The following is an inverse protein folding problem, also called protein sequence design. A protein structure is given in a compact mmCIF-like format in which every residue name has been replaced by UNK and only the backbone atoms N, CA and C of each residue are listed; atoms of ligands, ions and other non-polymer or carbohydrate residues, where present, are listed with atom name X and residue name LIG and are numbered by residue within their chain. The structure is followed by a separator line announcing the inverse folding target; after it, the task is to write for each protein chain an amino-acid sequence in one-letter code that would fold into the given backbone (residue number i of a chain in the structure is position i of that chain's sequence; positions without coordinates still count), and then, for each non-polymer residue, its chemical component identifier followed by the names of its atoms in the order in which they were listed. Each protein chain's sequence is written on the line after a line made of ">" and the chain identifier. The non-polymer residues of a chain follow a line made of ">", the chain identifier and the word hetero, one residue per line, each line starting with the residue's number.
data_IF_800618143723
#
_entry.id   IF_800618143723
#
_cell.length_a   1.000
_cell.length_b   1.000
_cell.length_c   1.000
_cell.angle_alpha   90.00
_cell.angle_beta   90.00
_cell.angle_gamma   90.00
#
_symmetry.space_group_name_H-M   'P 1'
#
loop_
_entity.id
_entity.type
_entity.pdbx_description
1 polymer ?
#
# COMPACT_ATOMS: atom_id res chain seq x y z
N UNK A 1 -2.56 -25.14 -19.44
CA UNK A 1 -2.76 -24.09 -19.49
C UNK A 1 -2.16 -23.15 -18.09
N UNK A 2 -2.08 -21.60 -18.63
CA UNK A 2 -1.13 -21.12 -17.20
C UNK A 2 -2.16 -20.89 -16.45
N UNK A 3 -1.41 -20.61 -15.28
CA UNK A 3 -2.61 -20.46 -14.00
C UNK A 3 -2.70 -18.56 -13.87
N UNK A 4 -4.43 -18.33 -14.09
CA UNK A 4 -4.52 -16.85 -14.00
C UNK A 4 -3.96 -16.19 -12.53
N UNK A 5 -3.05 -15.16 -12.58
CA UNK A 5 -3.47 -14.31 -11.17
C UNK A 5 -3.80 -12.83 -11.18
N UNK A 6 -4.74 -12.74 -10.52
CA UNK A 6 -6.03 -11.73 -10.36
C UNK A 6 -5.36 -10.62 -9.70
N UNK A 7 -4.82 -9.26 -9.91
CA UNK A 7 -4.45 -8.04 -9.21
C UNK A 7 -4.93 -6.84 -9.39
N UNK A 8 -5.48 -6.63 -8.60
CA UNK A 8 -5.96 -5.02 -8.03
C UNK A 8 -4.78 -3.93 -8.05
N UNK A 9 -4.96 -3.26 -8.48
CA UNK A 9 -4.35 -1.93 -8.77
C UNK A 9 -5.22 -1.27 -7.52
N UNK A 10 -5.15 -1.01 -6.71
CA UNK A 10 -6.03 0.06 -6.36
C UNK A 10 -5.59 1.89 -6.13
N UNK A 11 -7.08 2.23 -6.52
CA UNK A 11 -7.09 3.67 -6.90
C UNK A 11 -5.92 4.09 -7.69
N UNK A 12 -5.42 3.67 -8.83
CA UNK A 12 -4.31 3.96 -9.42
C UNK A 12 -4.51 5.48 -10.02
N UNK A 13 -5.51 6.33 -10.32
CA UNK A 13 -5.79 7.44 -10.96
C UNK A 13 -5.63 8.67 -9.91
N UNK A 14 -5.74 7.76 -8.58
CA UNK A 14 -5.45 9.14 -7.21
C UNK A 14 -4.45 8.82 -6.59
N UNK A 15 -3.75 7.65 -6.47
CA UNK A 15 -2.96 7.30 -5.68
C UNK A 15 -1.66 6.40 -6.70
N UNK A 16 -0.86 7.10 -7.09
CA UNK A 16 -0.07 6.76 -7.90
C UNK A 16 1.25 8.12 -8.70
N UNK A 17 1.30 9.25 -7.67
CA UNK A 17 2.11 10.01 -7.86
C UNK A 17 3.51 9.71 -7.63
N UNK A 18 3.98 8.67 -7.60
CA UNK A 18 5.25 8.46 -7.90
C UNK A 18 5.53 7.31 -8.75
N UNK A 19 4.93 7.11 -9.75
CA UNK A 19 4.88 6.11 -10.75
C UNK A 19 4.61 4.61 -9.97
N UNK A 20 3.56 4.58 -9.34
CA UNK A 20 3.76 3.20 -8.35
C UNK A 20 2.81 2.37 -9.52
N UNK A 21 2.33 2.86 -10.86
CA UNK A 21 2.06 2.00 -11.69
C UNK A 21 3.08 0.77 -12.56
N UNK A 22 4.33 1.48 -11.98
CA UNK A 22 5.55 0.76 -12.49
C UNK A 22 5.89 -0.52 -11.69
N UNK A 23 5.12 -0.39 -10.88
CA UNK A 23 5.15 -1.64 -9.55
C UNK A 23 4.11 -2.74 -10.53
N UNK A 24 3.20 -2.53 -10.35
CA UNK A 24 2.13 -3.33 -11.46
C UNK A 24 2.62 -3.53 -12.16
N UNK A 25 2.84 -2.99 -13.24
CA UNK A 25 3.97 -3.44 -14.58
C UNK A 25 5.31 -4.44 -14.81
N UNK A 26 5.88 -4.10 -13.34
CA UNK A 26 7.24 -5.19 -13.00
C UNK A 26 6.44 -6.36 -12.39
N UNK A 27 5.57 -5.96 -11.59
CA UNK A 27 4.77 -7.81 -11.15
C UNK A 27 4.24 -8.33 -12.21
N UNK A 28 3.39 -8.01 -13.30
CA UNK A 28 2.54 -8.53 -14.45
C UNK A 28 4.00 -8.91 -15.26
N UNK A 29 4.86 -8.17 -15.39
CA UNK A 29 6.17 -8.79 -16.51
C UNK A 29 6.56 -9.73 -15.41
N UNK A 30 6.83 -10.28 -14.56
CA UNK A 30 7.31 -10.96 -13.39
C UNK A 30 6.70 -12.15 -13.87
N UNK A 31 5.35 -11.81 -13.23
CA UNK A 31 4.70 -13.34 -13.90
C UNK A 31 4.41 -14.16 -15.03
N UNK A 32 4.06 -13.02 -15.29
CA UNK A 32 4.11 -13.73 -17.30
C UNK A 32 5.40 -14.80 -17.52
N UNK A 33 7.11 -13.86 -16.91
CA UNK A 33 8.43 -14.64 -17.56
C UNK A 33 8.18 -16.04 -16.60
N UNK A 34 7.77 -15.98 -15.21
CA UNK A 34 7.56 -17.10 -14.89
C UNK A 34 6.44 -18.20 -15.38
N UNK A 35 5.42 -18.13 -16.14
CA UNK A 35 4.54 -18.44 -16.65
C UNK A 35 3.36 -18.09 -16.64
N UNK A 36 3.19 -17.60 -15.53
CA UNK A 36 1.82 -17.38 -15.34
C UNK A 36 1.20 -16.46 -16.46
N UNK A 37 -0.51 -16.07 -16.19
CA UNK A 37 -1.30 -15.55 -16.62
C UNK A 37 -1.97 -13.75 -15.74
N UNK A 38 -0.83 -12.71 -15.83
CA UNK A 38 -1.59 -12.18 -14.91
C UNK A 38 -2.89 -11.10 -15.49
N UNK A 39 -3.63 -11.03 -14.73
CA UNK A 39 -4.94 -9.94 -15.14
C UNK A 39 -5.08 -8.89 -13.96
N UNK A 40 -4.86 -7.44 -14.55
CA UNK A 40 -5.08 -6.35 -13.60
C UNK A 40 -6.39 -5.96 -13.67
N UNK A 41 -6.47 -5.29 -12.90
CA UNK A 41 -8.04 -5.12 -12.18
C UNK A 41 -7.64 -3.72 -11.47
N UNK A 42 -7.92 -2.50 -12.63
CA UNK A 42 -7.78 -1.31 -11.98
C UNK A 42 -8.46 -0.50 -11.15
N UNK A 43 -8.98 -0.78 -10.12
CA UNK A 43 -10.11 -0.46 -9.08
C UNK A 43 -9.64 0.99 -8.96
N UNK A 44 -10.82 1.79 -9.26
CA UNK A 44 -11.37 2.84 -8.43
C UNK A 44 -12.57 3.36 -8.07
N UNK A 45 -12.35 4.80 -7.56
CA UNK A 45 -14.08 5.32 -6.86
C UNK A 45 -15.15 4.48 -7.63
N UNK A 46 -16.30 4.15 -7.46
CA UNK A 46 -17.48 3.77 -7.92
C UNK A 46 -16.93 2.45 -9.48
N UNK A 47 -16.16 2.30 -9.43
CA UNK A 47 -16.02 0.59 -9.85
C UNK A 47 -16.36 -0.67 -9.20
N UNK A 48 -16.61 -1.74 -10.01
CA UNK A 48 -17.15 -2.45 -10.05
C UNK A 48 -15.40 -3.30 -8.79
N UNK A 49 -15.73 -4.31 -7.63
CA UNK A 49 -14.65 -4.97 -7.57
C UNK A 49 -14.63 -6.32 -7.99
N UNK A 50 -13.83 -6.63 -8.59
CA UNK A 50 -13.44 -8.12 -9.46
C UNK A 50 -13.84 -9.37 -8.50
N UNK A 51 -14.02 -9.94 -9.00
CA UNK A 51 -14.47 -11.39 -8.30
C UNK A 51 -13.54 -12.25 -7.78
N UNK A 52 -12.61 -12.13 -8.15
CA UNK A 52 -11.23 -12.89 -7.93
C UNK A 52 -10.25 -12.02 -7.72
N UNK A 53 -9.06 -12.31 -6.65
CA UNK A 53 -7.77 -11.56 -5.91
C UNK A 53 -6.85 -12.33 -5.29
N UNK A 54 -5.71 -12.44 -6.13
CA UNK A 54 -4.68 -13.57 -5.89
C UNK A 54 -3.87 -12.06 -5.22
N UNK A 55 -3.63 -11.00 -5.47
CA UNK A 55 -2.53 -9.83 -5.06
C UNK A 55 -3.41 -8.46 -5.20
N UNK A 56 -2.94 -7.38 -4.36
CA UNK A 56 -3.26 -5.70 -4.25
C UNK A 56 -1.47 -5.02 -4.00
N UNK A 57 -2.06 -4.22 -4.89
CA UNK A 57 -0.75 -3.12 -5.25
C UNK A 57 -1.64 -1.61 -5.05
N UNK A 58 -1.09 -1.24 -4.01
CA UNK A 58 -1.57 0.35 -3.97
C UNK A 58 -0.49 1.22 -3.65
N UNK A 59 -0.96 2.30 -4.70
CA UNK A 59 0.61 3.86 -4.59
C UNK A 59 0.37 4.76 -3.72
N UNK A 60 1.44 5.43 -3.75
CA UNK A 60 1.49 6.79 -2.96
C UNK A 60 0.27 7.76 -3.74
N UNK A 61 -0.33 8.69 -2.46
CA UNK A 61 -0.98 9.94 -2.90
C UNK A 61 -0.89 11.04 -1.74
N UNK A 62 -1.04 12.12 -2.37
CA UNK A 62 -0.73 13.80 -1.24
C UNK A 62 -2.06 13.04 -0.56
N UNK A 63 -2.14 14.20 0.80
CA UNK A 63 -3.37 14.01 1.02
C UNK A 63 -4.65 14.51 0.84
N UNK A 64 -4.64 15.05 -0.47
CA UNK A 64 -5.75 15.54 -1.33
C UNK A 64 -6.18 14.42 -1.98
N UNK A 65 -5.75 13.25 -2.65
CA UNK A 65 -5.82 12.27 -3.14
C UNK A 65 -6.34 10.78 -2.18
N UNK A 66 -5.79 10.97 -0.94
CA UNK A 66 -6.42 10.14 0.34
C UNK A 66 -7.77 10.74 0.35
N UNK A 67 -7.77 12.09 1.00
CA UNK A 67 -9.55 12.35 0.74
C UNK A 67 -10.20 12.38 -0.43
N UNK A 68 -9.84 12.14 -1.36
CA UNK A 68 -10.89 11.95 -2.50
C UNK A 68 -11.37 10.49 -2.34
N UNK A 69 -10.35 9.36 -2.22
CA UNK A 69 -11.02 7.78 -2.15
C UNK A 69 -11.12 7.42 -0.84
N UNK A 70 -11.15 8.50 0.39
CA UNK A 70 -11.43 7.72 1.78
C UNK A 70 -12.74 7.17 1.96
N UNK A 71 -13.92 7.85 1.20
CA UNK A 71 -15.26 7.27 1.23
C UNK A 71 -15.59 5.89 0.88
N UNK A 72 -15.08 5.87 -0.25
CA UNK A 72 -14.68 4.50 -1.09
C UNK A 72 -13.98 3.73 -0.53
N UNK A 73 -12.98 3.86 0.35
CA UNK A 73 -12.03 3.07 0.67
C UNK A 73 -12.20 2.33 2.40
N UNK A 74 -13.26 3.34 3.18
CA UNK A 74 -13.67 2.83 4.33
C UNK A 74 -15.04 1.81 3.79
N UNK A 75 -15.82 2.05 2.97
CA UNK A 75 -16.71 0.97 2.66
C UNK A 75 -16.29 -0.54 2.32
N UNK A 76 -14.71 -0.06 1.29
CA UNK A 76 -14.30 -1.71 1.10
C UNK A 76 -13.56 -2.00 2.68
N UNK A 77 -13.53 -1.60 3.60
CA UNK A 77 -12.61 -2.09 5.08
C UNK A 77 -12.57 -2.98 5.08
N UNK A 78 -13.85 -3.35 5.65
CA UNK A 78 -14.11 -5.11 5.67
C UNK A 78 -14.05 -6.50 4.77
N UNK A 79 -13.69 -6.03 3.59
CA UNK A 79 -13.24 -6.80 2.91
C UNK A 79 -11.96 -6.87 2.54
N UNK A 80 -11.11 -5.69 2.70
CA UNK A 80 -9.50 -5.45 2.69
C UNK A 80 -9.05 -6.18 3.66
N UNK A 81 -9.64 -6.38 4.62
CA UNK A 81 -9.49 -6.76 6.50
C UNK A 81 -9.36 -8.28 6.17
N UNK A 82 -10.34 -8.54 5.57
CA UNK A 82 -10.70 -10.09 5.54
C UNK A 82 -9.69 -10.47 4.24
N UNK A 83 -9.48 -9.85 3.38
CA UNK A 83 -8.17 -10.62 2.29
C UNK A 83 -7.24 -10.67 2.51
N UNK A 84 -6.51 -9.92 3.45
CA UNK A 84 -5.67 -9.67 3.89
C UNK A 84 -5.51 -10.86 5.54
N UNK A 85 -6.21 -11.16 5.99
CA UNK A 85 -6.34 -12.42 6.42
C UNK A 85 -6.64 -13.58 6.23
N UNK A 86 -6.82 -13.76 5.28
CA UNK A 86 -6.51 -14.91 4.43
C UNK A 86 -5.35 -14.82 3.48
N UNK A 87 -4.67 -14.24 3.68
CA UNK A 87 -3.13 -14.00 3.07
C UNK A 87 -3.13 -13.61 1.67
N UNK A 88 -3.62 -13.08 1.38
CA UNK A 88 -3.88 -12.20 0.18
C UNK A 88 -2.72 -11.69 0.23
N UNK A 89 -1.59 -11.44 -0.55
CA UNK A 89 -0.25 -10.49 -0.79
C UNK A 89 -0.73 -8.92 -1.13
N UNK A 90 -0.32 -7.86 -0.10
CA UNK A 90 -0.61 -6.66 -0.29
C UNK A 90 0.45 -6.02 -0.52
N UNK A 91 0.83 -4.97 -1.75
CA UNK A 91 1.97 -4.10 -1.34
C UNK A 91 1.42 -2.42 -1.42
N UNK A 92 1.71 -1.68 0.04
CA UNK A 92 1.11 -0.69 0.17
C UNK A 92 2.37 0.68 0.32
N UNK A 93 2.30 1.48 -0.98
CA UNK A 93 3.37 2.20 -0.97
C UNK A 93 2.52 3.85 -0.03
N UNK A 94 3.21 4.73 0.95
CA UNK A 94 2.69 5.91 1.00
C UNK A 94 1.74 6.49 2.00
N UNK A 95 0.91 6.66 0.62
CA UNK A 95 -0.51 7.08 1.53
C UNK A 95 -1.47 5.98 1.94
N UNK A 96 -1.39 5.03 0.49
CA UNK A 96 -2.28 3.90 0.98
C UNK A 96 -1.57 2.86 2.42
N UNK A 97 -0.09 2.88 2.21
CA UNK A 97 0.46 2.31 3.23
C UNK A 97 -0.47 3.17 4.72
N UNK A 98 -0.44 4.75 4.88
CA UNK A 98 -0.85 4.86 5.92
C UNK A 98 -2.64 4.52 6.28
N UNK A 99 -3.03 4.60 5.03
CA UNK A 99 -4.83 4.36 5.00
C UNK A 99 -4.61 2.64 5.48
N UNK A 100 -4.12 1.75 5.51
CA UNK A 100 -3.47 0.61 5.82
C UNK A 100 -3.69 0.57 7.31
N UNK A 101 -2.85 1.34 7.88
CA UNK A 101 -2.06 1.63 9.32
C UNK A 101 -3.78 1.78 10.45
N UNK A 102 -3.77 2.23 11.41
CA UNK A 102 -4.71 2.56 12.38
C UNK A 102 -4.94 3.72 12.48
N UNK A 103 -4.17 4.82 12.03
CA UNK A 103 -4.08 6.28 11.63
C UNK A 103 -3.06 7.06 11.10
N UNK A 104 -2.99 7.80 10.90
CA UNK A 104 -2.42 9.02 9.99
C UNK A 104 -2.35 10.83 10.46
N UNK A 105 -1.60 11.20 11.06
CA UNK A 105 -1.39 12.18 11.41
C UNK A 105 -0.62 13.45 10.79
N UNK A 106 -1.55 14.14 10.23
CA UNK A 106 -0.83 15.50 9.29
C UNK A 106 0.09 16.49 10.06
N UNK A 107 0.79 17.15 9.88
CA UNK A 107 1.57 18.01 10.92
C UNK A 107 0.93 19.21 10.84
N UNK A 108 -0.39 18.87 11.02
CA UNK A 108 -1.19 20.48 11.33
C UNK A 108 -2.34 20.21 12.46
N UNK A 109 -2.10 18.38 12.59
CA UNK A 109 -2.81 17.69 13.55
C UNK A 109 -4.20 17.33 13.18
N UNK A 110 -4.34 16.84 11.90
CA UNK A 110 -5.65 16.39 11.23
C UNK A 110 -5.22 15.33 11.48
N UNK A 111 -6.07 14.26 12.14
CA UNK A 111 -5.98 12.74 11.94
C UNK A 111 -7.17 12.16 10.61
N UNK A 112 -6.30 11.47 9.87
CA UNK A 112 -7.17 10.54 9.20
C UNK A 112 -7.40 9.14 9.45
N UNK A 113 -7.91 8.34 9.89
CA UNK A 113 -8.05 7.10 10.32
C UNK A 113 -7.91 5.85 9.04
N UNK A 114 -7.02 5.36 9.30
CA UNK A 114 -7.28 4.27 9.01
C UNK A 114 -8.26 2.83 8.92
N UNK A 115 -7.92 1.48 8.20
CA UNK A 115 -8.67 0.53 8.47
C UNK A 115 -7.65 -0.82 9.19
N UNK A 116 -6.61 -0.46 9.76
CA UNK A 116 -6.41 -1.32 10.88
C UNK A 116 -5.64 -2.39 10.37
N UNK A 117 -5.38 -2.54 9.39
CA UNK A 117 -4.48 -3.76 8.58
C UNK A 117 -3.13 -4.42 8.87
N UNK A 118 -2.79 -2.99 9.27
CA UNK A 118 -1.44 -3.14 9.86
C UNK A 118 -1.34 -2.06 10.95
N UNK A 119 -1.01 -2.78 11.95
CA UNK A 119 -0.54 -2.70 13.63
C UNK A 119 0.31 -1.30 13.67
N UNK A 120 0.28 0.03 13.11
CA UNK A 120 1.36 0.87 12.90
C UNK A 120 0.33 2.24 12.82
N UNK A 121 0.69 3.18 13.25
CA UNK A 121 0.30 4.64 13.08
C UNK A 121 1.54 5.65 12.19
N UNK A 122 1.44 6.79 11.45
CA UNK A 122 1.83 7.59 11.38
C UNK A 122 1.82 8.98 11.40
N UNK A 123 2.82 9.81 11.91
CA UNK A 123 2.66 10.83 12.56
C UNK A 123 3.67 11.88 11.48
N UNK A 124 3.24 12.64 10.94
CA UNK A 124 3.84 13.54 10.20
C UNK A 124 4.82 14.81 10.81
N UNK A 125 5.86 15.28 10.89
CA UNK A 125 6.40 15.92 11.01
C UNK A 125 7.14 17.54 10.14
N UNK A 126 7.33 18.42 11.03
CA UNK A 126 8.20 19.30 10.16
C UNK A 126 9.39 18.84 10.02
N UNK A 127 10.36 18.07 10.10
CA UNK A 127 11.42 17.73 9.52
C UNK A 127 11.69 16.81 8.74
N UNK A 128 12.08 16.83 7.49
CA UNK A 128 11.71 15.64 6.14
C UNK A 128 13.18 15.17 6.66
N UNK A 129 13.23 13.75 6.87
CA UNK A 129 14.26 13.12 6.81
C UNK A 129 14.70 12.75 5.31
N UNK A 130 15.68 13.05 4.71
CA UNK A 130 16.17 13.08 3.28
C UNK A 130 17.41 12.43 3.52
N UNK A 131 17.68 11.00 2.74
CA UNK A 131 19.58 10.79 2.63
C UNK A 131 19.05 8.93 1.90
N UNK A 132 20.84 8.44 2.78
CA UNK A 132 20.99 6.97 2.11
C UNK A 132 20.62 6.58 3.90
N UNK A 133 20.13 5.55 3.62
CA UNK A 133 19.81 4.67 4.81
C UNK A 133 20.30 3.19 4.78
N UNK A 134 21.35 3.02 5.96
CA UNK A 134 21.15 1.35 5.85
C UNK A 134 21.03 0.63 7.12
N UNK A 135 20.58 -0.44 7.10
CA UNK A 135 19.53 -1.40 8.13
C UNK A 135 20.06 -2.36 8.30
N UNK A 136 20.27 -2.55 8.89
CA UNK A 136 20.35 -4.18 9.61
C UNK A 136 19.58 -5.47 9.32
N UNK A 137 19.33 -6.30 8.99
CA UNK A 137 18.40 -7.49 9.27
C UNK A 137 19.25 -8.29 9.03
N UNK A 138 18.90 -9.63 10.59
CA UNK A 138 19.20 -10.55 10.83
C UNK A 138 19.09 -11.74 9.74
N UNK A 139 18.33 -11.71 8.75
CA UNK A 139 18.00 -12.03 7.85
C UNK A 139 18.11 -12.00 6.61
N UNK A 140 18.96 -10.74 5.94
CA UNK A 140 18.98 -10.29 4.99
C UNK A 140 19.98 -10.03 4.91
N UNK A 141 20.62 -9.62 6.09
CA UNK A 141 22.24 -8.76 6.41
C UNK A 141 22.05 -7.50 5.95
N UNK A 142 22.77 -6.69 5.82
CA UNK A 142 22.84 -5.19 5.11
C UNK A 142 21.62 -4.94 4.29
N UNK A 143 20.56 -3.87 4.81
CA UNK A 143 20.10 -3.35 3.47
C UNK A 143 20.11 -2.18 3.44
N UNK A 144 20.48 -1.89 2.03
CA UNK A 144 21.02 -0.15 1.53
C UNK A 144 19.54 -0.22 1.03
N UNK A 145 19.06 1.35 1.34
CA UNK A 145 18.23 2.23 0.74
C UNK A 145 18.04 4.02 0.81
N UNK A 146 17.05 4.80 0.34
CA UNK A 146 17.19 6.02 0.41
C UNK A 146 15.91 6.46 0.83
N UNK A 147 15.53 7.29 2.04
CA UNK A 147 14.91 7.49 2.34
C UNK A 147 14.29 9.09 2.08
N UNK A 148 12.84 9.64 1.99
CA UNK A 148 12.41 10.58 1.91
C UNK A 148 11.17 11.04 2.01
N UNK A 149 10.99 11.14 2.94
CA UNK A 149 9.57 10.84 3.83
C UNK A 149 9.85 12.24 5.13
N UNK A 150 8.58 13.11 5.75
CA UNK A 150 8.31 13.34 6.78
C UNK A 150 7.19 12.76 7.70
N UNK A 151 6.60 12.09 7.18
CA UNK A 151 5.90 11.31 8.41
C UNK A 151 6.76 9.82 9.10
N UNK A 152 6.59 9.57 10.27
CA UNK A 152 7.32 8.86 11.17
C UNK A 152 6.06 7.86 11.37
N UNK A 153 6.24 6.83 11.27
CA UNK A 153 5.98 5.31 11.48
C UNK A 153 6.23 4.97 12.82
N UNK A 154 5.01 4.46 13.92
CA UNK A 154 5.16 3.57 14.84
C UNK A 154 4.34 2.48 14.47
N UNK A 155 5.31 1.63 15.43
CA UNK A 155 4.74 0.36 15.46
C UNK A 155 4.03 -0.19 16.57
N UNK A 156 2.63 -0.41 16.69
CA UNK A 156 1.97 -1.02 17.83
C UNK A 156 2.32 -1.86 18.73
N UNK A 157 2.65 -3.08 17.99
CA UNK A 157 3.30 -4.49 18.22
C UNK A 157 4.18 -5.08 17.24
N UNK A 158 5.50 -5.52 18.11
CA UNK A 158 6.39 -6.12 17.14
C UNK A 158 6.06 -7.74 16.96
N UNK A 159 5.19 -8.05 17.37
CA UNK A 159 4.40 -9.37 16.95
C UNK A 159 3.95 -9.93 15.49
N UNK A 160 3.53 -8.83 15.08
CA UNK A 160 2.75 -9.00 13.98
C UNK A 160 3.71 -8.64 12.91
N UNK A 161 4.97 -9.09 12.64
CA UNK A 161 5.68 -8.80 11.24
C UNK A 161 6.33 -10.09 10.71
#
# INVERSE_FOLDING_TARGET
>A
MSQVIDIVSLYPKDMNIYGDSGNVLTIQRRLALYGYEPRVHAYNQGCDWPEHVDMILGGGGQDTGQKKIIDDFFQRADLLRSLAADGVPMLMICGLYQLFGEYFETVDGTRLDGIGVIGAYTVGQNVRMIGNLVEHSDQFGDVIGYENHSGQTFLLSLIHI
#
